data_IF_529499328021
#
_entry.id   IF_529499328021
#
_cell.length_a   1.000
_cell.length_b   1.000
_cell.length_c   1.000
_cell.angle_alpha   90.00
_cell.angle_beta   90.00
_cell.angle_gamma   90.00
#
_symmetry.space_group_name_H-M   'P 1'
#
loop_
_entity.id
_entity.type
_entity.pdbx_description
1 polymer ?
#
# COMPACT_ATOMS: atom_id res chain seq x y z
N UNK A 1 -5.98 21.83 -12.63
CA UNK A 1 -6.52 20.00 -12.40
C UNK A 1 -7.61 19.45 -12.28
N UNK A 2 -8.51 19.02 -12.96
CA UNK A 2 -9.34 18.62 -12.63
C UNK A 2 -9.84 17.27 -11.94
N UNK A 3 -10.42 17.32 -10.94
CA UNK A 3 -10.83 15.76 -10.08
C UNK A 3 -11.49 14.87 -11.37
N UNK A 4 -10.61 13.99 -11.26
CA UNK A 4 -11.22 12.40 -11.76
C UNK A 4 -11.89 11.95 -10.59
N UNK A 5 -13.58 11.90 -11.01
CA UNK A 5 -14.14 10.70 -10.23
C UNK A 5 -13.88 9.46 -10.95
N UNK A 6 -13.88 8.15 -10.12
CA UNK A 6 -13.17 7.13 -9.84
C UNK A 6 -14.34 6.21 -8.52
N UNK A 7 -14.32 5.31 -9.12
CA UNK A 7 -14.84 3.98 -8.11
C UNK A 7 -13.86 3.61 -7.33
N UNK A 8 -13.98 3.02 -6.27
CA UNK A 8 -12.75 2.36 -5.43
C UNK A 8 -12.05 1.10 -6.31
N UNK A 9 -12.98 0.15 -6.65
CA UNK A 9 -12.55 -0.80 -7.54
C UNK A 9 -11.61 -0.61 -8.64
N UNK A 10 -12.44 1.00 -9.65
CA UNK A 10 -11.27 1.06 -10.93
C UNK A 10 -10.08 2.10 -10.46
N UNK A 11 -10.31 2.22 -9.49
CA UNK A 11 -8.42 2.86 -9.06
C UNK A 11 -7.54 1.44 -8.32
N UNK A 12 -8.47 0.62 -7.84
CA UNK A 12 -7.59 -0.61 -7.70
C UNK A 12 -7.28 -1.10 -8.76
N UNK A 13 -7.66 -1.41 -9.49
CA UNK A 13 -7.44 -1.81 -10.94
C UNK A 13 -6.12 -1.19 -11.64
N UNK A 14 -6.41 0.43 -11.63
CA UNK A 14 -5.62 1.23 -12.42
C UNK A 14 -4.28 0.75 -11.14
N UNK A 15 -4.27 0.43 -10.11
CA UNK A 15 -3.60 0.38 -9.09
C UNK A 15 -2.04 -1.00 -9.83
N UNK A 16 -3.21 -1.80 -9.84
CA UNK A 16 -2.59 -3.41 -10.12
C UNK A 16 -2.15 -2.95 -11.89
N UNK A 17 -2.54 -2.94 -12.45
CA UNK A 17 -1.46 -2.48 -14.00
C UNK A 17 -0.24 -1.35 -13.68
N UNK A 18 -0.39 -0.84 -12.75
CA UNK A 18 0.78 0.37 -12.29
C UNK A 18 1.99 -0.69 -12.03
N UNK A 19 1.25 -1.54 -10.85
CA UNK A 19 2.87 -2.51 -10.14
C UNK A 19 3.22 -3.48 -11.70
N UNK A 20 1.93 -4.29 -12.03
CA UNK A 20 2.30 -5.16 -13.38
C UNK A 20 3.59 -4.12 -14.48
N UNK A 21 3.82 -2.71 -14.48
CA UNK A 21 4.58 -1.99 -15.45
C UNK A 21 5.75 -2.42 -14.47
N UNK A 22 6.44 -1.98 -13.31
CA UNK A 22 7.67 -2.35 -12.48
C UNK A 22 8.56 -3.20 -12.95
N UNK A 23 10.17 -2.34 -13.21
CA UNK A 23 10.76 -3.34 -13.67
C UNK A 23 10.92 -4.73 -13.02
N UNK A 24 11.44 -6.08 -14.01
CA UNK A 24 11.74 -7.05 -13.00
C UNK A 24 12.20 -7.15 -11.79
N UNK A 25 13.28 -6.36 -12.31
CA UNK A 25 14.35 -6.42 -10.89
C UNK A 25 13.45 -6.03 -8.89
N UNK A 26 12.37 -5.82 -9.45
CA UNK A 26 11.07 -5.10 -8.24
C UNK A 26 10.63 -6.79 -7.95
N UNK A 27 10.20 -7.59 -8.81
CA UNK A 27 9.89 -8.98 -8.24
C UNK A 27 9.76 -8.78 -6.96
N UNK A 28 11.56 -9.49 -6.51
CA UNK A 28 12.11 -10.08 -5.24
C UNK A 28 11.31 -9.17 -4.48
N UNK A 29 11.54 -7.98 -4.63
CA UNK A 29 10.90 -6.73 -3.39
C UNK A 29 9.76 -6.66 -3.24
N UNK A 30 8.83 -7.24 -4.27
CA UNK A 30 6.91 -7.15 -4.32
C UNK A 30 6.25 -8.31 -3.52
N UNK A 31 7.31 -9.30 -3.60
CA UNK A 31 6.89 -10.99 -2.97
C UNK A 31 7.12 -10.38 -1.54
N UNK A 32 7.98 -9.61 -1.18
CA UNK A 32 7.54 -9.61 0.86
C UNK A 32 6.75 -8.13 0.73
N UNK A 33 5.80 -6.93 -0.24
CA UNK A 33 5.09 -6.29 0.18
C UNK A 33 3.79 -6.38 -0.07
N UNK A 34 2.79 -6.26 0.61
CA UNK A 34 1.07 -5.49 0.05
C UNK A 34 0.76 -4.20 0.17
N UNK A 35 0.30 -4.09 -1.06
CA UNK A 35 -0.32 -2.62 -1.51
C UNK A 35 -1.75 -2.90 -1.05
N UNK A 36 -2.10 -1.97 -0.12
CA UNK A 36 -3.92 -1.45 0.34
C UNK A 36 -3.85 -0.56 -0.31
N UNK A 37 -5.18 -0.24 -0.55
CA UNK A 37 -5.48 1.47 -1.86
C UNK A 37 -7.11 1.59 -0.05
N UNK A 38 -6.73 2.82 0.71
CA UNK A 38 -7.87 3.19 1.16
C UNK A 38 -7.99 4.65 0.71
N UNK A 39 -9.94 5.12 0.44
CA UNK A 39 -10.41 6.42 0.00
C UNK A 39 -9.42 7.20 1.19
N UNK A 40 -9.26 7.78 2.43
CA UNK A 40 -8.51 8.73 2.46
C UNK A 40 -7.15 8.20 3.74
N UNK A 41 -5.97 8.82 3.59
CA UNK A 41 -5.47 8.52 4.79
C UNK A 41 -5.98 8.36 6.33
N UNK A 42 -5.11 7.69 7.29
CA UNK A 42 -5.62 7.42 8.29
C UNK A 42 -5.23 8.57 9.41
N UNK A 43 -6.05 9.23 10.36
CA UNK A 43 -5.85 9.99 10.99
C UNK A 43 -4.69 9.83 11.59
N UNK A 44 -3.46 10.99 11.59
CA UNK A 44 -2.60 11.52 12.08
C UNK A 44 -1.17 11.01 11.26
N UNK A 45 -1.48 10.59 9.90
CA UNK A 45 -0.66 9.87 9.08
C UNK A 45 -0.23 11.70 8.05
N UNK A 46 -1.27 12.68 8.21
CA UNK A 46 -1.33 13.52 7.03
C UNK A 46 -0.20 14.71 7.76
N UNK A 47 0.27 15.21 7.02
CA UNK A 47 0.77 16.63 7.59
C UNK A 47 -0.14 17.54 7.07
N UNK A 48 -1.00 19.35 8.00
CA UNK A 48 -1.44 19.67 8.05
C UNK A 48 -1.35 20.60 6.14
N UNK A 49 -2.03 20.87 4.77
CA UNK A 49 -2.16 21.45 4.42
C UNK A 49 -1.63 20.35 2.74
N UNK A 50 -1.27 19.24 3.02
CA UNK A 50 -0.69 18.21 2.15
C UNK A 50 -2.08 17.16 2.06
N UNK A 51 -1.66 16.12 0.81
CA UNK A 51 -2.03 14.98 0.43
C UNK A 51 -1.46 14.27 0.50
N UNK A 52 -1.59 13.10 1.51
CA UNK A 52 -0.85 11.73 1.26
C UNK A 52 -0.85 10.71 0.25
N UNK A 53 -0.52 10.63 -0.53
CA UNK A 53 -0.82 9.35 -1.04
C UNK A 53 -0.11 8.37 -1.62
N UNK A 54 0.62 8.00 -0.68
CA UNK A 54 1.35 6.72 -0.14
C UNK A 54 1.87 6.54 1.13
N UNK A 55 1.73 5.60 1.79
CA UNK A 55 2.88 5.84 2.75
C UNK A 55 3.06 4.09 2.82
N UNK A 56 4.59 3.70 2.93
CA UNK A 56 5.28 2.72 3.18
C UNK A 56 5.48 2.27 4.89
N UNK A 57 4.60 0.97 5.13
CA UNK A 57 5.43 0.86 6.89
C UNK A 57 5.78 -0.52 7.30
N UNK A 58 6.95 -0.63 7.41
CA UNK A 58 7.75 -1.35 7.65
C UNK A 58 7.03 -2.60 8.92
N UNK A 59 6.91 -3.38 8.71
CA UNK A 59 6.40 -4.81 9.59
C UNK A 59 7.80 -5.41 10.63
N UNK A 60 8.16 -5.47 11.37
CA UNK A 60 9.10 -6.01 12.08
C UNK A 60 8.87 -7.84 11.91
N UNK A 61 9.72 -8.16 11.47
CA UNK A 61 10.15 -9.69 11.16
C UNK A 61 9.63 -10.55 12.77
N UNK A 62 9.85 -9.99 13.80
CA UNK A 62 9.49 -10.71 15.05
C UNK A 62 7.89 -10.57 15.49
N UNK A 63 7.16 -9.72 14.41
CA UNK A 63 5.85 -9.84 14.25
C UNK A 63 5.28 -10.65 13.07
N UNK A 64 5.90 -11.58 12.45
CA UNK A 64 5.50 -12.16 11.40
C UNK A 64 5.89 -13.67 12.51
N UNK A 65 4.51 -13.94 12.40
CA UNK A 65 4.33 -15.57 13.25
C UNK A 65 4.12 -15.39 14.83
N UNK A 66 2.61 -15.47 15.47
CA UNK A 66 2.58 -14.96 16.64
C UNK A 66 3.07 -16.02 17.43
N UNK A 67 3.97 -16.31 18.11
CA UNK A 67 4.91 -17.70 19.43
C UNK A 67 3.19 -18.03 19.47
N UNK A 68 3.39 -19.00 18.87
CA UNK A 68 2.04 -19.96 19.65
C UNK A 68 2.63 -20.63 20.82
N UNK A 69 1.92 -20.18 21.81
CA UNK A 69 2.06 -21.00 23.77
C UNK A 69 2.37 -22.47 23.45
N UNK A 70 3.58 -22.84 24.06
CA UNK A 70 3.09 -24.49 24.28
C UNK A 70 3.74 -25.63 23.11
N UNK A 71 4.34 -24.92 21.81
CA UNK A 71 4.58 -26.02 20.74
C UNK A 71 5.79 -26.44 20.88
#
# INVERSE_FOLDING_TARGET
>A
MSRIEMSHEEFEDLVRDAMDTLPEWTVPILEELAVLVEDAPKPGTTRPGTTLLGLYRGIPVTAHGGRVPGS
#
